data_IF_370600732324
#
_entry.id   IF_370600732324
#
_cell.length_a   1.000
_cell.length_b   1.000
_cell.length_c   1.000
_cell.angle_alpha   90.00
_cell.angle_beta   90.00
_cell.angle_gamma   90.00
#
_symmetry.space_group_name_H-M   'P 1'
#
loop_
_entity.id
_entity.type
_entity.pdbx_description
1 polymer ?
#
# COMPACT_ATOMS: atom_id res chain seq x y z
N UNK A 1 8.50 -1.59 13.30
CA UNK A 1 8.79 -3.12 14.48
C UNK A 1 7.67 -3.56 13.17
N UNK A 2 7.93 -5.00 13.42
CA UNK A 2 6.97 -6.45 13.00
C UNK A 2 6.62 -6.79 14.48
N UNK A 3 5.79 -7.20 14.86
CA UNK A 3 5.00 -7.82 16.00
C UNK A 3 3.98 -8.50 16.17
N UNK A 4 4.26 -9.75 15.76
CA UNK A 4 3.55 -10.71 15.31
C UNK A 4 2.74 -11.29 17.09
N UNK A 5 3.28 -11.15 18.25
CA UNK A 5 2.78 -11.38 19.38
C UNK A 5 1.98 -10.39 20.05
N UNK A 6 1.98 -8.76 19.44
CA UNK A 6 1.38 -8.04 19.74
C UNK A 6 1.99 -7.57 21.33
N UNK A 7 2.91 -8.18 21.46
CA UNK A 7 3.56 -7.88 22.90
C UNK A 7 4.49 -6.58 23.19
N UNK A 8 4.82 -6.05 22.19
CA UNK A 8 5.52 -4.80 22.30
C UNK A 8 4.97 -3.51 22.27
N UNK A 9 3.09 -3.59 21.43
CA UNK A 9 2.34 -3.09 21.21
C UNK A 9 1.68 -2.25 22.53
N UNK A 10 1.65 -3.42 23.38
CA UNK A 10 1.13 -3.38 24.49
C UNK A 10 2.00 -3.23 25.90
N UNK A 11 2.94 -2.89 25.88
CA UNK A 11 4.19 -2.62 27.02
C UNK A 11 4.30 -1.27 26.08
N UNK A 12 4.59 -0.72 24.94
CA UNK A 12 5.53 0.12 24.89
C UNK A 12 5.03 1.42 23.93
N UNK A 13 3.61 0.78 22.93
CA UNK A 13 2.82 1.62 22.50
C UNK A 13 2.09 3.09 22.94
N UNK A 14 3.01 3.96 22.44
CA UNK A 14 2.17 6.12 22.74
C UNK A 14 1.90 6.33 21.69
N UNK A 15 0.37 6.45 21.58
CA UNK A 15 -0.45 6.73 20.41
C UNK A 15 -0.33 8.87 20.32
N UNK A 16 0.81 9.24 21.13
CA UNK A 16 0.98 10.62 20.83
C UNK A 16 2.15 10.79 19.66
N UNK A 17 2.76 9.46 19.66
CA UNK A 17 4.27 9.56 18.49
C UNK A 17 4.47 8.08 17.49
N UNK A 18 3.59 7.16 18.34
CA UNK A 18 3.59 5.90 17.31
C UNK A 18 2.51 5.99 16.29
N UNK A 19 3.14 5.09 15.30
CA UNK A 19 1.97 4.70 14.00
C UNK A 19 1.91 3.28 14.28
N UNK A 20 0.33 3.03 14.36
CA UNK A 20 -0.17 1.35 14.20
C UNK A 20 -0.65 1.15 13.05
N UNK A 21 -0.02 0.18 12.01
CA UNK A 21 -0.34 -0.68 11.29
C UNK A 21 -0.67 -2.27 11.11
N UNK A 22 -2.10 -2.35 12.03
CA UNK A 22 -2.68 -3.11 12.00
C UNK A 22 -4.24 -3.08 11.58
N UNK A 23 -4.88 -3.80 10.55
CA UNK A 23 -6.36 -3.16 9.66
C UNK A 23 -7.37 -3.74 10.92
N UNK A 24 -6.91 -4.38 12.05
CA UNK A 24 -8.25 -4.92 12.94
C UNK A 24 -7.89 -3.96 14.12
N UNK A 25 -7.29 -3.18 14.22
CA UNK A 25 -7.34 -1.99 15.44
C UNK A 25 -8.03 -0.66 14.83
N UNK A 26 -8.67 0.00 16.05
CA UNK A 26 -9.43 1.38 15.51
C UNK A 26 -8.17 1.70 15.81
N UNK A 27 -6.54 1.95 16.04
CA UNK A 27 -5.94 2.99 15.97
C UNK A 27 -5.15 2.87 14.96
N UNK A 28 -5.56 2.19 14.08
CA UNK A 28 -4.50 1.70 12.96
C UNK A 28 -4.73 3.14 12.23
N UNK A 29 -3.61 3.20 11.44
CA UNK A 29 -3.38 4.42 10.48
C UNK A 29 -3.92 4.39 9.49
N UNK A 30 -3.95 5.08 8.23
CA UNK A 30 -5.03 5.22 7.16
C UNK A 30 -3.91 5.11 6.17
N UNK A 31 -3.61 3.93 6.03
CA UNK A 31 -2.30 3.82 5.42
C UNK A 31 -3.12 3.63 3.88
N UNK A 32 -2.63 4.65 2.79
CA UNK A 32 -3.21 4.78 1.36
C UNK A 32 -1.94 4.78 0.71
N UNK A 33 -1.93 3.58 -0.47
CA UNK A 33 -1.36 3.44 -1.26
C UNK A 33 -0.82 3.62 -2.21
N UNK A 34 -1.90 5.18 -2.68
CA UNK A 34 -1.70 6.08 -3.83
C UNK A 34 -0.95 7.34 -2.98
N UNK A 35 -1.12 7.61 -1.75
CA UNK A 35 -0.19 8.54 -1.45
C UNK A 35 1.15 8.12 -1.16
N UNK A 36 1.55 6.95 -0.99
CA UNK A 36 3.31 6.54 -1.08
C UNK A 36 3.81 6.15 -1.87
N UNK A 37 2.89 5.53 -3.75
CA UNK A 37 3.15 5.34 -4.65
C UNK A 37 2.81 6.45 -5.86
N UNK A 38 3.39 7.27 -6.30
CA UNK A 38 3.48 8.44 -7.19
C UNK A 38 4.21 7.79 -8.57
N UNK A 39 4.59 6.73 -8.85
CA UNK A 39 5.17 6.61 -10.29
C UNK A 39 5.27 5.09 -10.64
N UNK A 40 5.18 4.76 -12.00
CA UNK A 40 4.97 3.42 -11.93
C UNK A 40 5.76 1.98 -11.58
N UNK A 41 7.32 2.82 -11.29
CA UNK A 41 8.30 2.09 -10.63
C UNK A 41 7.93 1.43 -9.21
N UNK A 42 6.61 3.04 -8.35
CA UNK A 42 6.97 2.12 -6.96
C UNK A 42 5.54 1.20 -7.04
N UNK A 43 4.80 1.49 -7.81
CA UNK A 43 3.38 0.85 -7.90
C UNK A 43 4.18 -0.75 -8.00
N UNK A 44 5.49 -1.03 -9.30
CA UNK A 44 6.19 -2.04 -9.47
C UNK A 44 6.72 -2.92 -8.07
N UNK A 45 7.37 -1.36 -7.41
CA UNK A 45 7.93 -2.48 -6.48
C UNK A 45 6.61 -2.72 -5.35
N UNK A 46 5.98 -2.30 -5.31
CA UNK A 46 4.22 -2.88 -4.36
C UNK A 46 4.32 -3.99 -4.66
N UNK A 47 4.02 -4.41 -5.80
CA UNK A 47 3.47 -5.54 -6.63
C UNK A 47 4.39 -6.68 -6.58
N UNK A 48 5.58 -6.41 -6.23
CA UNK A 48 6.93 -7.82 -5.99
C UNK A 48 6.80 -7.69 -4.58
N UNK A 49 6.21 -7.15 -3.44
CA UNK A 49 6.07 -6.87 -2.00
C UNK A 49 4.60 -7.94 -1.95
N UNK A 50 3.84 -7.34 -2.72
CA UNK A 50 2.03 -7.96 -1.99
C UNK A 50 1.97 -9.73 -2.72
N UNK A 51 2.78 -9.98 -3.79
CA UNK A 51 2.29 -10.46 -4.91
C UNK A 51 4.15 -11.31 -4.87
N UNK A 52 4.27 -12.19 -3.74
CA UNK A 52 5.26 -12.82 -3.37
C UNK A 52 5.64 -14.38 -4.56
N UNK A 53 6.78 -14.40 -5.59
CA UNK A 53 7.21 -15.44 -6.25
C UNK A 53 7.01 -16.42 -5.29
N UNK A 54 6.56 -17.69 -6.20
CA UNK A 54 7.26 -18.95 -5.26
C UNK A 54 7.96 -19.50 -6.08
N UNK A 55 8.64 -20.43 -5.30
CA UNK A 55 9.35 -21.32 -5.94
C UNK A 55 9.16 -22.70 -6.96
N UNK A 56 8.11 -22.87 -6.99
CA UNK A 56 7.16 -24.20 -6.93
C UNK A 56 6.15 -23.92 -8.43
N UNK A 57 5.86 -22.80 -8.18
CA UNK A 57 4.66 -22.38 -9.25
C UNK A 57 4.79 -21.99 -10.59
N UNK A 58 4.57 -21.63 -11.72
CA UNK A 58 4.78 -20.87 -13.06
C UNK A 58 5.10 -19.56 -12.65
N UNK A 59 6.39 -19.12 -12.90
CA UNK A 59 6.35 -17.27 -13.11
C UNK A 59 5.45 -16.63 -13.87
N UNK A 60 4.69 -16.91 -15.25
CA UNK A 60 3.66 -16.61 -15.78
C UNK A 60 3.13 -15.80 -15.03
N UNK A 61 2.10 -16.76 -13.73
CA UNK A 61 0.99 -16.23 -13.26
C UNK A 61 1.49 -15.23 -12.37
N UNK A 62 2.73 -15.33 -11.49
CA UNK A 62 2.66 -14.08 -11.15
C UNK A 62 3.40 -12.63 -11.28
N UNK A 63 3.77 -13.05 -12.33
CA UNK A 63 4.56 -12.01 -13.40
C UNK A 63 3.05 -11.00 -13.94
N UNK A 64 2.16 -12.18 -14.63
CA UNK A 64 0.88 -11.55 -15.31
C UNK A 64 0.42 -10.50 -13.98
N UNK A 65 -0.45 -11.44 -12.98
CA UNK A 65 -0.64 -10.79 -12.07
C UNK A 65 0.01 -9.34 -11.32
N UNK A 66 1.38 -8.97 -11.54
CA UNK A 66 1.87 -7.75 -11.32
C UNK A 66 2.05 -7.02 -12.04
N UNK A 67 1.75 -7.52 -13.42
CA UNK A 67 1.71 -6.18 -14.77
C UNK A 67 0.68 -5.70 -14.28
N UNK A 68 -0.50 -6.94 -14.26
CA UNK A 68 -2.12 -5.87 -14.41
C UNK A 68 -2.03 -5.10 -12.82
N UNK A 69 -1.56 -5.62 -11.77
CA UNK A 69 -1.61 -4.50 -10.49
C UNK A 69 -0.91 -3.56 -10.89
N UNK A 70 0.18 -3.15 -11.28
CA UNK A 70 0.86 -1.99 -11.59
C UNK A 70 0.16 -1.07 -12.38
N UNK A 71 -0.40 -1.69 -13.87
CA UNK A 71 -0.99 -0.83 -14.62
C UNK A 71 -2.33 0.03 -13.93
N UNK A 72 -3.07 -1.10 -13.05
CA UNK A 72 -4.40 -0.90 -12.66
C UNK A 72 -4.27 0.61 -11.40
N UNK A 73 -3.43 0.37 -10.50
CA UNK A 73 -3.19 1.10 -9.65
C UNK A 73 -2.38 2.28 -9.94
N UNK A 74 -1.30 1.96 -10.98
CA UNK A 74 -1.27 3.09 -11.72
C UNK A 74 -2.01 4.36 -12.34
N UNK A 75 -3.10 3.65 -13.44
CA UNK A 75 -4.01 4.43 -13.57
C UNK A 75 -5.22 4.69 -12.76
N UNK A 76 -5.51 4.06 -11.24
CA UNK A 76 -6.41 4.45 -10.38
C UNK A 76 -5.95 6.11 -9.75
N UNK A 77 -4.69 6.00 -9.45
CA UNK A 77 -3.73 6.74 -8.09
C UNK A 77 -4.44 8.28 -9.64
N UNK A 78 -3.44 8.21 -11.36
CA UNK A 78 -4.00 9.15 -11.85
C UNK A 78 -4.95 9.85 -12.13
N UNK A 79 -6.50 9.08 -11.98
CA UNK A 79 -7.71 9.32 -11.82
C UNK A 79 -7.80 10.64 -10.67
N UNK A 80 -7.47 9.95 -9.14
CA UNK A 80 -7.87 10.26 -8.24
C UNK A 80 -7.24 11.94 -8.27
N UNK A 81 -5.60 11.84 -8.52
CA UNK A 81 -4.69 13.37 -8.35
C UNK A 81 -5.88 14.35 -9.44
N UNK A 82 -6.07 13.92 -10.20
CA UNK A 82 -6.88 14.83 -11.58
C UNK A 82 -8.83 15.11 -10.88
N UNK A 83 -9.19 14.16 -10.05
CA UNK A 83 -10.01 14.22 -9.51
C UNK A 83 -10.37 15.61 -8.40
N UNK A 84 -9.34 15.48 -7.97
CA UNK A 84 -8.78 16.25 -6.67
C UNK A 84 -8.21 17.61 -7.22
N UNK A 85 -7.48 17.53 -7.94
CA UNK A 85 -6.78 18.70 -8.79
C UNK A 85 -8.13 19.88 -9.32
N UNK A 86 -9.20 19.48 -9.99
CA UNK A 86 -10.15 19.69 -10.48
C UNK A 86 -11.27 20.23 -9.60
N UNK A 87 -11.43 19.71 -8.15
CA UNK A 87 -12.17 19.72 -7.16
C UNK A 87 -11.51 21.60 -6.75
N UNK A 88 -10.06 21.08 -6.23
CA UNK A 88 -9.79 22.68 -6.10
C UNK A 88 -9.96 24.03 -6.97
N UNK A 89 -9.60 23.81 -8.48
CA UNK A 89 -9.46 25.01 -9.76
C UNK A 89 -10.55 25.18 -9.74
N UNK A 90 -11.88 24.67 -8.98
CA UNK A 90 -13.25 25.31 -9.29
C UNK A 90 -13.59 26.19 -8.25
N UNK A 91 -12.96 26.65 -6.70
CA UNK A 91 -13.11 27.08 -6.00
C UNK A 91 -12.11 28.33 -5.88
#
# INVERSE_FOLDING_TARGET
>A
MFDKGCSLVKKHYNENIDKLLNPLDDRCENWDLWRECLTTPDFDSMANTLIPQSTSEDPFWTGSARTIFTAVAAKLGGIRIAVITNYYERY
#
